data_IF_503279466772
#
_entry.id   IF_503279466772
#
_cell.length_a   1.000
_cell.length_b   1.000
_cell.length_c   1.000
_cell.angle_alpha   90.00
_cell.angle_beta   90.00
_cell.angle_gamma   90.00
#
_symmetry.space_group_name_H-M   'P 1'
#
loop_
_entity.id
_entity.type
_entity.pdbx_description
1 polymer ?
#
# COMPACT_ATOMS: atom_id res chain seq x y z
N UNK A 1 21.18 25.42 0.43
CA UNK A 1 20.34 25.11 1.23
C UNK A 1 19.65 23.57 0.54
N UNK A 2 20.42 22.22 0.55
CA UNK A 2 19.49 21.06 0.42
C UNK A 2 18.41 21.16 0.68
N UNK A 3 17.61 21.38 -0.36
CA UNK A 3 16.03 21.12 0.11
C UNK A 3 15.96 19.58 0.35
N UNK A 4 15.90 19.42 2.03
CA UNK A 4 15.52 17.79 2.36
C UNK A 4 14.17 17.49 1.89
N UNK A 5 15.01 16.78 0.81
CA UNK A 5 13.44 15.46 0.15
C UNK A 5 13.28 15.01 0.62
N UNK A 6 12.11 15.44 1.50
CA UNK A 6 11.49 14.38 1.84
C UNK A 6 10.75 13.01 1.91
N UNK A 7 11.39 12.17 2.84
CA UNK A 7 10.65 10.53 2.89
C UNK A 7 9.65 10.35 2.53
N UNK A 8 8.83 9.83 1.40
CA UNK A 8 7.57 9.04 1.50
C UNK A 8 6.96 8.50 2.48
N UNK A 9 8.02 7.64 2.57
CA UNK A 9 7.77 5.81 3.52
C UNK A 9 8.89 6.55 4.43
N UNK A 10 8.30 6.61 5.80
CA UNK A 10 9.29 6.23 6.71
C UNK A 10 8.63 5.21 7.68
N UNK A 11 9.67 4.37 8.26
CA UNK A 11 9.05 3.28 9.93
C UNK A 11 9.99 4.08 11.04
N UNK A 12 9.40 3.95 11.65
CA UNK A 12 10.34 4.14 13.29
C UNK A 12 10.15 2.97 14.16
N UNK A 13 11.31 2.49 14.35
CA UNK A 13 11.29 1.04 15.16
C UNK A 13 10.04 0.28 14.96
N UNK A 14 9.79 -0.12 13.60
CA UNK A 14 8.76 -0.86 13.50
C UNK A 14 9.24 -1.99 13.68
N UNK A 15 7.84 -3.00 14.65
CA UNK A 15 8.07 -4.34 14.95
C UNK A 15 6.76 -5.16 14.43
N UNK A 16 7.11 -6.25 13.76
CA UNK A 16 5.79 -6.91 12.95
C UNK A 16 5.65 -8.35 13.65
N UNK A 17 4.77 -9.17 13.35
CA UNK A 17 4.60 -10.16 13.81
C UNK A 17 3.05 -11.02 13.36
N UNK A 18 2.55 -11.76 14.16
CA UNK A 18 1.48 -12.03 13.55
C UNK A 18 0.86 -12.59 15.40
N UNK A 19 -0.43 -12.92 15.40
CA UNK A 19 -1.13 -13.25 16.57
C UNK A 19 -0.49 -12.20 18.03
N UNK A 20 0.05 -11.05 17.88
CA UNK A 20 0.92 -11.24 19.12
C UNK A 20 2.29 -11.33 19.33
N UNK A 21 2.85 -11.97 18.45
CA UNK A 21 4.11 -12.76 18.41
C UNK A 21 5.11 -12.01 17.94
N UNK A 22 6.40 -11.26 18.07
CA UNK A 22 7.31 -10.51 17.48
C UNK A 22 7.99 -11.50 16.18
N UNK A 23 7.76 -11.34 15.10
CA UNK A 23 9.11 -12.02 14.33
C UNK A 23 9.93 -11.33 13.74
N UNK A 24 9.88 -9.57 13.35
CA UNK A 24 11.27 -9.09 13.23
C UNK A 24 10.79 -7.65 13.98
N UNK A 25 11.93 -7.30 14.76
CA UNK A 25 11.94 -6.01 15.18
C UNK A 25 13.23 -4.83 14.87
N UNK A 26 12.27 -3.70 15.17
CA UNK A 26 13.10 -2.52 14.77
C UNK A 26 13.67 -1.86 13.52
N UNK A 27 12.59 -2.06 12.11
CA UNK A 27 12.56 -2.30 11.06
C UNK A 27 12.98 -0.90 10.57
N UNK A 28 13.57 -0.28 10.31
CA UNK A 28 13.27 1.23 9.89
C UNK A 28 13.68 1.16 8.25
N UNK A 29 13.21 2.15 7.76
CA UNK A 29 12.74 1.89 5.70
C UNK A 29 12.69 3.73 5.99
N UNK A 30 13.29 4.25 4.78
CA UNK A 30 13.17 5.30 4.29
C UNK A 30 13.35 5.43 3.00
N UNK A 31 12.29 5.53 2.03
CA UNK A 31 11.83 6.22 1.05
C UNK A 31 11.88 6.92 0.28
N UNK A 32 12.37 8.01 -0.29
CA UNK A 32 11.65 8.94 -1.37
C UNK A 32 11.04 8.52 -2.65
N UNK A 33 10.16 9.40 -2.90
CA UNK A 33 9.29 9.76 -4.20
C UNK A 33 10.10 9.49 -5.36
N UNK A 34 9.75 8.37 -6.13
CA UNK A 34 11.01 7.98 -7.49
C UNK A 34 11.76 6.97 -7.19
N UNK A 35 11.74 6.42 -5.73
CA UNK A 35 13.23 5.61 -5.34
C UNK A 35 12.52 3.98 -5.14
N UNK A 36 13.48 2.97 -5.84
CA UNK A 36 12.70 1.99 -5.36
C UNK A 36 13.53 1.14 -4.60
N UNK A 37 12.40 0.28 -3.69
CA UNK A 37 12.98 -0.52 -2.36
C UNK A 37 12.88 -1.76 -2.47
N UNK A 38 13.85 -2.77 -2.37
CA UNK A 38 14.17 -4.41 -2.88
C UNK A 38 13.95 -5.01 -1.56
N UNK A 39 13.08 -5.67 -0.48
CA UNK A 39 13.28 -6.50 0.15
C UNK A 39 13.79 -7.94 -0.50
N UNK A 40 15.29 -8.01 0.18
CA UNK A 40 15.97 -9.46 0.14
C UNK A 40 16.19 -9.93 0.74
N UNK A 41 15.91 -11.68 0.38
CA UNK A 41 16.44 -12.14 2.12
C UNK A 41 15.86 -13.86 1.53
N UNK A 42 15.63 -14.95 2.52
CA UNK A 42 15.06 -16.50 2.44
C UNK A 42 13.83 -16.04 2.18
N UNK A 43 13.40 -17.61 2.15
CA UNK A 43 11.61 -17.74 2.07
C UNK A 43 11.19 -17.55 3.67
N UNK A 44 10.56 -17.30 4.37
CA UNK A 44 10.18 -17.17 5.79
C UNK A 44 10.56 -15.95 6.65
N UNK A 45 11.91 -15.65 5.96
CA UNK A 45 12.67 -14.35 6.64
C UNK A 45 11.59 -12.96 6.92
N UNK A 46 10.69 -13.09 6.37
CA UNK A 46 9.15 -12.09 7.17
C UNK A 46 9.12 -11.03 6.03
N UNK A 47 9.84 -11.04 5.15
CA UNK A 47 9.34 -9.54 3.99
C UNK A 47 7.93 -9.48 3.38
N UNK A 48 7.09 -10.49 3.36
CA UNK A 48 5.93 -10.12 3.27
C UNK A 48 5.04 -9.98 4.50
N UNK A 49 5.65 -9.97 5.52
CA UNK A 49 5.09 -9.61 6.92
C UNK A 49 5.62 -8.00 7.01
N UNK A 50 6.56 -7.71 6.43
CA UNK A 50 6.96 -6.11 6.77
C UNK A 50 5.84 -6.01 6.01
N UNK A 51 5.44 -6.10 4.54
CA UNK A 51 5.28 -5.24 3.69
C UNK A 51 3.62 -5.33 3.55
N UNK A 52 2.96 -6.24 4.39
CA UNK A 52 1.83 -5.98 4.71
C UNK A 52 1.59 -5.27 5.76
N UNK A 53 2.58 -5.11 6.84
CA UNK A 53 2.13 -4.12 7.48
C UNK A 53 2.27 -2.86 7.55
N UNK A 54 3.32 -3.06 6.53
CA UNK A 54 3.41 -0.98 5.80
C UNK A 54 2.31 -0.53 5.02
N UNK A 55 1.76 -1.56 3.92
CA UNK A 55 0.42 -1.69 4.03
C UNK A 55 -1.04 -1.71 4.52
N UNK A 56 -0.31 -1.49 5.89
CA UNK A 56 -1.70 -1.67 7.18
C UNK A 56 -2.90 -2.90 6.62
N UNK A 57 -2.04 -3.87 6.18
CA UNK A 57 -3.02 -5.16 5.85
C UNK A 57 -2.68 -6.29 7.84
N UNK A 58 -1.60 -5.85 8.22
CA UNK A 58 -1.30 -6.53 9.66
C UNK A 58 -1.33 -5.41 10.52
N UNK A 59 -1.64 -5.66 11.54
CA UNK A 59 -1.25 -4.23 12.56
C UNK A 59 0.14 -4.53 13.29
N UNK A 60 0.94 -3.22 13.31
CA UNK A 60 2.00 -3.57 14.32
C UNK A 60 2.01 -3.86 15.57
N UNK A 61 3.13 -4.67 15.70
CA UNK A 61 3.49 -5.14 17.23
C UNK A 61 3.95 -3.81 18.22
N UNK A 62 4.50 -3.14 17.60
CA UNK A 62 5.18 -2.15 17.96
C UNK A 62 5.72 -0.99 16.64
N UNK A 63 6.22 0.53 17.29
CA UNK A 63 6.64 1.78 16.07
C UNK A 63 5.19 2.20 15.46
N UNK A 64 6.28 2.76 13.65
CA UNK A 64 5.00 3.63 13.41
C UNK A 64 5.52 3.84 12.52
N UNK A 65 4.51 4.12 11.13
CA UNK A 65 4.75 3.85 9.73
C UNK A 65 4.17 4.73 9.35
N UNK A 66 4.82 5.68 8.63
CA UNK A 66 4.53 7.36 8.10
C UNK A 66 4.31 7.85 6.51
N UNK A 67 3.56 7.48 6.17
CA UNK A 67 3.37 8.23 4.62
C UNK A 67 3.10 9.67 4.44
N UNK A 68 4.23 10.29 3.74
CA UNK A 68 4.06 11.32 3.37
C UNK A 68 3.81 12.02 4.71
N UNK A 69 4.82 12.03 5.53
CA UNK A 69 4.46 12.56 6.89
C UNK A 69 3.18 12.24 7.68
N UNK A 70 2.38 11.73 7.45
CA UNK A 70 1.41 11.74 8.28
C UNK A 70 1.88 10.21 8.59
N UNK A 71 1.46 9.97 9.91
CA UNK A 71 0.96 8.54 10.92
C UNK A 71 0.24 7.91 10.11
N UNK A 72 0.08 6.96 9.51
CA UNK A 72 -0.86 5.86 8.43
C UNK A 72 -1.82 5.42 9.51
N UNK A 73 -1.57 5.55 10.80
CA UNK A 73 -2.84 4.85 11.89
C UNK A 73 -4.02 5.91 11.94
N UNK A 74 -3.52 7.14 11.75
CA UNK A 74 -4.48 8.50 11.68
C UNK A 74 -5.35 8.64 10.17
N UNK A 75 -4.53 8.13 9.25
CA UNK A 75 -5.44 7.69 8.27
C UNK A 75 -6.53 7.09 7.75
N UNK A 76 -7.65 7.78 7.05
CA UNK A 76 -9.04 6.89 7.26
C UNK A 76 -8.64 6.15 5.85
N UNK A 77 -9.40 4.98 5.56
CA UNK A 77 -9.25 3.82 4.44
C UNK A 77 -8.86 4.88 3.28
N UNK A 78 -10.05 5.52 3.06
CA UNK A 78 -10.22 5.86 1.94
C UNK A 78 -8.87 7.28 1.68
N UNK A 79 -8.79 7.66 2.36
CA UNK A 79 -6.97 8.99 2.35
C UNK A 79 -5.84 8.10 2.12
N UNK A 80 -5.45 6.59 2.96
CA UNK A 80 -5.02 5.56 2.67
C UNK A 80 -4.70 4.87 0.85
N UNK A 81 -5.91 4.90 0.35
CA UNK A 81 -5.72 4.43 -0.86
C UNK A 81 -5.80 4.95 -2.24
N UNK A 82 -6.13 6.50 -1.43
CA UNK A 82 -5.56 7.65 -2.71
C UNK A 82 -4.39 7.46 -2.63
N UNK A 83 -2.96 7.40 -1.27
CA UNK A 83 -1.52 7.63 -1.42
C UNK A 83 -0.90 6.23 -2.09
N UNK A 84 -1.61 4.92 -1.44
CA UNK A 84 -0.98 3.89 -1.66
C UNK A 84 -1.81 2.79 -2.64
N UNK A 85 -1.03 2.09 -3.28
CA UNK A 85 -1.57 1.11 -4.06
C UNK A 85 -0.95 -0.17 -3.50
N UNK A 86 -1.94 -1.21 -3.69
CA UNK A 86 -0.78 -2.61 -2.83
C UNK A 86 -1.21 -3.74 -4.13
N UNK A 87 -0.47 -4.11 -5.14
CA UNK A 87 -0.43 -5.50 -5.93
C UNK A 87 -0.37 -6.84 -4.76
N UNK A 88 -1.17 -7.90 -4.90
CA UNK A 88 -1.10 -8.88 -4.16
C UNK A 88 -0.50 -10.26 -5.09
N UNK A 89 -0.38 -10.85 -4.59
CA UNK A 89 0.18 -12.34 -5.80
C UNK A 89 -0.99 -13.37 -5.33
N UNK A 90 -2.11 -13.12 -4.44
CA UNK A 90 -3.68 -13.80 -4.55
C UNK A 90 -4.36 -13.54 -5.36
N UNK A 91 -4.80 -14.30 -6.51
CA UNK A 91 -5.80 -14.13 -7.69
C UNK A 91 -6.91 -13.44 -6.32
N UNK A 92 -7.57 -12.38 -7.67
CA UNK A 92 -9.10 -12.03 -6.91
C UNK A 92 -9.85 -12.94 -7.47
N UNK A 93 -10.34 -14.22 -6.59
CA UNK A 93 -11.92 -15.03 -7.23
C UNK A 93 -13.25 -14.25 -7.45
N UNK A 94 -13.41 -13.40 -7.73
CA UNK A 94 -14.61 -12.88 -8.93
C UNK A 94 -15.96 -13.59 -9.46
N UNK A 95 -16.17 -14.77 -9.02
CA UNK A 95 -16.71 -15.49 -9.71
C UNK A 95 -18.17 -14.93 -10.65
N UNK A 96 -17.85 -13.35 -10.44
CA UNK A 96 -19.05 -13.03 -11.02
C UNK A 96 -18.39 -11.63 -12.18
N UNK A 97 -16.78 -11.46 -11.88
CA UNK A 97 -16.37 -10.06 -12.03
C UNK A 97 -16.31 -9.99 -13.39
N UNK A 98 -16.53 -9.40 -14.59
CA UNK A 98 -15.81 -9.19 -15.64
C UNK A 98 -14.51 -8.15 -15.65
N UNK A 99 -13.45 -8.48 -16.67
CA UNK A 99 -11.92 -7.62 -16.29
C UNK A 99 -12.20 -6.06 -15.95
N UNK A 100 -13.48 -5.71 -16.97
CA UNK A 100 -13.80 -4.26 -16.12
C UNK A 100 -14.21 -3.76 -15.02
N UNK A 101 -14.87 -4.43 -14.34
CA UNK A 101 -15.12 -4.65 -12.66
C UNK A 101 -13.90 -4.52 -12.28
N UNK A 102 -13.45 -5.24 -12.13
CA UNK A 102 -11.95 -5.57 -11.64
C UNK A 102 -10.99 -4.44 -11.63
N UNK A 103 -10.91 -3.54 -13.23
CA UNK A 103 -10.16 -2.21 -13.37
C UNK A 103 -10.65 -1.44 -12.46
N UNK A 104 -11.92 -1.71 -12.55
CA UNK A 104 -12.83 -0.19 -12.25
C UNK A 104 -12.97 -0.07 -10.69
N UNK A 105 -12.28 -1.27 -10.24
CA UNK A 105 -12.02 -1.74 -8.30
C UNK A 105 -10.64 -0.73 -7.99
N UNK A 106 -10.20 -0.17 -9.17
CA UNK A 106 -8.61 0.51 -8.57
C UNK A 106 -8.98 1.96 -8.50
N UNK A 107 -10.47 2.25 -9.38
CA UNK A 107 -10.61 4.19 -9.10
C UNK A 107 -11.97 4.18 -8.15
N UNK A 108 -11.97 2.95 -6.94
CA UNK A 108 -12.91 3.41 -5.89
C UNK A 108 -12.80 4.30 -4.59
N UNK A 109 -11.47 4.63 -4.54
CA UNK A 109 -11.34 5.61 -3.53
C UNK A 109 -11.38 6.75 -4.30
N UNK A 110 -11.84 7.13 -5.27
CA UNK A 110 -12.06 8.11 -6.21
C UNK A 110 -14.08 8.32 -6.75
N UNK A 111 -14.30 7.43 -6.28
CA UNK A 111 -16.10 7.72 -6.88
C UNK A 111 -16.92 8.02 -5.99
N UNK A 112 -16.79 8.76 -4.77
CA UNK A 112 -17.27 9.17 -3.75
C UNK A 112 -18.63 8.20 -3.57
N UNK A 113 -19.46 8.92 -2.70
CA UNK A 113 -20.68 7.72 -1.53
C UNK A 113 -21.51 6.90 -2.70
N UNK A 114 -21.38 7.34 -4.01
CA UNK A 114 -22.47 6.68 -4.54
C UNK A 114 -21.39 5.67 -5.62
N UNK A 115 -20.43 5.32 -5.69
CA UNK A 115 -19.69 4.30 -6.62
C UNK A 115 -19.79 5.07 -7.91
N UNK A 116 -20.10 5.80 -8.76
CA UNK A 116 -20.24 5.74 -9.99
C UNK A 116 -18.76 6.38 -10.39
N UNK A 117 -18.91 5.57 -11.16
CA UNK A 117 -17.57 5.91 -12.69
C UNK A 117 -17.62 6.87 -13.13
N UNK A 118 -17.07 7.96 -13.65
CA UNK A 118 -17.52 8.78 -14.46
C UNK A 118 -16.61 8.12 -15.79
N UNK A 119 -17.24 8.37 -17.17
CA UNK A 119 -17.16 7.68 -18.07
C UNK A 119 -15.49 8.15 -18.44
N UNK A 120 -14.76 9.16 -18.70
CA UNK A 120 -13.76 9.41 -18.48
C UNK A 120 -12.31 8.76 -17.76
N UNK A 121 -12.90 8.36 -16.59
CA UNK A 121 -11.92 6.93 -16.00
C UNK A 121 -12.02 5.63 -16.58
N UNK A 122 -13.16 5.36 -17.26
CA UNK A 122 -12.87 4.04 -18.11
C UNK A 122 -11.87 4.30 -19.19
N UNK A 123 -12.21 5.35 -20.07
CA UNK A 123 -11.31 5.44 -21.52
C UNK A 123 -9.86 5.35 -20.86
N UNK A 124 -9.47 6.01 -19.66
CA UNK A 124 -7.92 6.34 -19.19
C UNK A 124 -7.65 5.17 -18.56
N UNK A 125 -8.09 3.61 -18.01
CA UNK A 125 -8.05 2.92 -17.51
C UNK A 125 -7.31 1.53 -18.39
N UNK A 126 -8.22 1.88 -19.59
CA UNK A 126 -7.85 0.81 -20.81
C UNK A 126 -6.91 1.59 -21.37
N UNK A 127 -6.29 2.53 -21.52
CA UNK A 127 -5.20 3.06 -22.39
C UNK A 127 -3.58 2.56 -21.57
N UNK A 128 -3.98 2.16 -20.13
CA UNK A 128 -2.83 1.30 -19.58
C UNK A 128 -2.51 -0.22 -19.66
N UNK A 129 -3.05 -0.77 -20.17
CA UNK A 129 -3.36 -2.77 -20.75
C UNK A 129 -2.80 -2.54 -21.98
N UNK A 130 -1.72 -1.57 -22.69
CA UNK A 130 -1.19 -2.24 -23.46
C UNK A 130 0.04 -2.38 -23.64
N UNK A 131 0.80 -2.31 -22.63
CA UNK A 131 1.78 -2.17 -22.16
C UNK A 131 2.48 -3.38 -21.57
#
# INVERSE_FOLDING_TARGET
>A
METQKSYYITTEKMSVGYDGKLLIEEVEIMLRKGEILTLLGPNGAGKSTILKSIARQLSLIAGTVRLDGEDMRTLTGAELSKKMAVVMTKRLRGELMTCEDVVATGRYPYTGRFGVLRAEYISSTFLYQQF
#
